data_IF_547626117657
#
_entry.id   IF_547626117657
#
_cell.length_a   1.000
_cell.length_b   1.000
_cell.length_c   1.000
_cell.angle_alpha   90.00
_cell.angle_beta   90.00
_cell.angle_gamma   90.00
#
_symmetry.space_group_name_H-M   'P 1'
#
loop_
_entity.id
_entity.type
_entity.pdbx_description
1 polymer ?
#
# COMPACT_ATOMS: atom_id res chain seq x y z
N UNK A 1 2.75 -17.92 1.14
CA UNK A 1 1.79 -18.18 2.03
C UNK A 1 1.01 -16.60 1.98
N UNK A 2 1.13 -16.10 0.58
CA UNK A 2 -0.23 -15.38 -0.67
C UNK A 2 0.48 -15.03 -2.00
N UNK A 3 -0.27 -14.53 -2.30
CA UNK A 3 -0.03 -14.17 -4.10
C UNK A 3 -0.26 -12.98 -4.10
N UNK A 4 0.33 -11.71 -4.70
CA UNK A 4 -0.22 -10.52 -5.25
C UNK A 4 -0.43 -10.56 -6.11
N UNK A 5 -1.65 -10.28 -6.46
CA UNK A 5 -2.73 -10.22 -7.42
C UNK A 5 -3.05 -8.40 -8.03
N UNK A 6 -3.20 -8.50 -8.92
CA UNK A 6 -3.95 -7.05 -9.23
C UNK A 6 -5.37 -6.82 -8.91
N UNK A 7 -5.54 -5.43 -8.34
CA UNK A 7 -7.01 -5.63 -8.43
C UNK A 7 -8.27 -5.52 -9.12
N UNK A 8 -9.33 -6.56 -8.97
CA UNK A 8 -9.97 -6.79 -9.72
C UNK A 8 -11.22 -6.55 -8.99
N UNK A 9 -12.82 -6.28 -9.74
CA UNK A 9 -13.79 -6.41 -9.31
C UNK A 9 -14.37 -7.33 -7.93
N UNK A 10 -14.04 -8.96 -8.35
CA UNK A 10 -14.14 -10.05 -8.10
C UNK A 10 -13.32 -9.89 -6.23
N UNK A 11 -12.54 -8.81 -6.20
CA UNK A 11 -11.63 -8.82 -4.80
C UNK A 11 -13.06 -8.10 -3.95
N UNK A 12 -13.75 -7.33 -4.52
CA UNK A 12 -14.06 -6.37 -3.16
C UNK A 12 -15.12 -7.22 -2.11
N UNK A 13 -15.39 -8.23 -2.26
CA UNK A 13 -16.01 -8.91 -0.67
C UNK A 13 -14.72 -8.46 0.33
N UNK A 14 -13.44 -9.70 -0.53
CA UNK A 14 -12.72 -9.89 0.92
C UNK A 14 -12.28 -9.05 1.02
N UNK A 15 -11.36 -7.86 0.00
CA UNK A 15 -11.00 -6.29 0.54
C UNK A 15 -12.10 -5.79 1.71
N UNK A 16 -13.01 -5.58 1.37
CA UNK A 16 -14.42 -4.93 2.57
C UNK A 16 -14.06 -5.56 3.91
N UNK A 17 -13.89 -7.39 3.84
CA UNK A 17 -14.06 -8.07 5.13
C UNK A 17 -12.30 -7.40 5.64
N UNK A 18 -11.08 -7.47 4.75
CA UNK A 18 -10.19 -7.25 5.40
C UNK A 18 -10.16 -6.00 6.18
N UNK A 19 -10.79 -5.01 5.92
CA UNK A 19 -10.99 -3.64 6.21
C UNK A 19 -11.78 -3.45 7.29
N UNK A 20 -12.77 -3.98 7.53
CA UNK A 20 -13.61 -4.12 8.64
C UNK A 20 -12.95 -4.89 9.49
N UNK A 21 -12.11 -6.06 9.47
CA UNK A 21 -11.98 -6.84 10.56
C UNK A 21 -10.75 -6.27 10.95
N UNK A 22 -9.83 -5.15 10.48
CA UNK A 22 -8.44 -4.82 10.72
C UNK A 22 -8.86 -3.30 11.28
N UNK A 23 -10.11 -2.62 11.25
CA UNK A 23 -10.32 -1.31 11.44
C UNK A 23 -9.66 -0.86 12.53
N UNK A 24 -9.69 -1.57 13.21
CA UNK A 24 -9.58 -1.03 14.62
C UNK A 24 -7.91 -1.47 15.37
N UNK A 25 -7.53 -2.33 14.32
CA UNK A 25 -5.84 -2.51 14.67
C UNK A 25 -5.11 -1.19 13.62
N UNK A 26 -6.04 -1.28 12.23
CA UNK A 26 -5.39 0.30 11.77
C UNK A 26 -5.67 1.28 12.40
N UNK A 27 -6.36 1.56 13.03
CA UNK A 27 -6.50 3.06 13.50
C UNK A 27 -5.53 2.99 14.74
N UNK A 28 -5.03 2.58 15.74
CA UNK A 28 -4.26 2.70 16.38
C UNK A 28 -2.49 2.97 15.83
N UNK A 29 -2.41 3.92 14.42
CA UNK A 29 -1.19 3.53 13.90
C UNK A 29 -1.22 4.51 13.02
N UNK A 30 -2.99 4.56 12.23
CA UNK A 30 -3.10 4.77 10.84
C UNK A 30 -4.45 5.49 11.25
N UNK A 31 -4.53 6.77 10.19
CA UNK A 31 -5.71 7.39 10.51
C UNK A 31 -7.29 6.69 10.26
N UNK A 32 -7.93 6.22 10.79
CA UNK A 32 -9.42 5.61 10.55
C UNK A 32 -10.04 6.47 9.15
N UNK A 33 -10.38 4.91 8.24
CA UNK A 33 -11.12 5.47 6.83
C UNK A 33 -12.37 6.23 7.10
N UNK A 34 -12.70 6.29 8.27
CA UNK A 34 -14.08 6.82 8.45
C UNK A 34 -15.49 5.80 7.75
N UNK A 35 -16.58 6.41 8.65
CA UNK A 35 -17.94 5.49 8.23
C UNK A 35 -18.49 5.65 6.88
N UNK A 36 -17.97 6.94 6.52
CA UNK A 36 -18.66 6.91 4.98
C UNK A 36 -17.60 6.13 3.98
N UNK A 37 -16.42 5.76 4.37
CA UNK A 37 -15.79 4.66 3.49
C UNK A 37 -16.63 3.44 3.57
N UNK A 38 -17.18 2.96 4.41
CA UNK A 38 -17.29 1.70 4.35
C UNK A 38 -18.67 1.66 3.93
N UNK A 39 -19.72 2.27 4.20
CA UNK A 39 -21.14 2.58 3.36
C UNK A 39 -21.15 2.93 1.81
N UNK A 40 -19.68 3.20 1.64
CA UNK A 40 -19.83 3.48 0.23
C UNK A 40 -18.97 2.38 -0.04
N UNK A 41 -18.45 1.74 0.35
CA UNK A 41 -17.39 0.89 0.38
C UNK A 41 -17.40 0.34 -1.61
N UNK A 42 -18.58 -0.35 -2.34
CA UNK A 42 -18.59 -0.60 -3.72
C UNK A 42 -18.54 0.95 -4.56
N UNK A 43 -18.65 1.72 -4.25
CA UNK A 43 -18.65 2.81 -4.94
C UNK A 43 -16.88 3.62 -5.05
N UNK A 44 -16.13 2.93 -3.49
CA UNK A 44 -14.69 3.42 -3.37
C UNK A 44 -13.83 2.32 -4.28
N UNK A 45 -14.11 1.15 -4.41
CA UNK A 45 -13.72 0.29 -5.12
C UNK A 45 -13.85 -0.09 -6.73
N UNK A 46 -15.33 0.18 -7.10
CA UNK A 46 -15.38 0.87 -8.48
C UNK A 46 -14.41 2.18 -8.77
N UNK A 47 -14.23 3.30 -8.00
CA UNK A 47 -13.18 4.53 -8.29
C UNK A 47 -11.71 3.96 -8.54
N UNK A 48 -11.08 2.89 -7.75
CA UNK A 48 -9.81 2.46 -7.93
C UNK A 48 -9.59 1.86 -8.89
N UNK A 49 -10.75 0.96 -9.21
CA UNK A 49 -10.43 0.03 -10.62
C UNK A 49 -10.23 0.93 -11.92
N UNK A 50 -11.23 2.13 -11.71
CA UNK A 50 -11.29 3.48 -12.85
C UNK A 50 -10.16 4.07 -12.78
N UNK A 51 -9.02 4.43 -12.20
CA UNK A 51 -7.73 5.05 -11.80
C UNK A 51 -6.80 3.91 -12.50
N UNK A 52 -6.83 2.46 -12.33
CA UNK A 52 -6.44 1.98 -12.58
C UNK A 52 -6.25 1.43 -13.97
N UNK A 53 -7.34 1.16 -14.30
CA UNK A 53 -7.96 1.22 -16.20
C UNK A 53 -7.13 2.52 -16.38
N UNK A 54 -7.66 3.38 -15.95
CA UNK A 54 -6.78 5.29 -16.51
C UNK A 54 -5.47 4.91 -16.71
N UNK A 55 -4.35 4.72 -15.93
CA UNK A 55 -2.99 4.06 -16.28
C UNK A 55 -2.68 5.44 -14.50
N UNK A 56 -3.62 5.46 -13.92
CA UNK A 56 -3.39 6.89 -12.62
C UNK A 56 -2.66 5.97 -11.53
N UNK A 57 -2.47 4.86 -11.38
CA UNK A 57 -2.36 3.96 -10.44
C UNK A 57 -2.23 2.19 -10.48
N UNK A 58 -1.58 1.62 -9.64
CA UNK A 58 -2.07 0.33 -9.98
C UNK A 58 -2.06 0.03 -8.13
N UNK A 59 -3.23 -1.12 -8.17
CA UNK A 59 -3.44 -1.45 -6.82
C UNK A 59 -3.30 -2.69 -6.87
N UNK A 60 -2.94 -3.63 -5.47
CA UNK A 60 -2.70 -4.84 -5.49
C UNK A 60 -2.91 -5.44 -4.30
N UNK A 61 -3.80 -6.90 -4.04
CA UNK A 61 -4.02 -7.22 -3.12
C UNK A 61 -3.23 -8.91 -2.91
N UNK A 62 -2.72 -9.06 -1.17
CA UNK A 62 -2.19 -9.80 -1.15
C UNK A 62 -3.22 -11.08 -0.91
N UNK A 63 -3.04 -12.10 -1.23
CA UNK A 63 -4.26 -13.00 -1.29
C UNK A 63 -4.27 -14.34 -0.53
N UNK A 64 -4.71 -14.98 0.29
CA UNK A 64 -4.02 -16.05 1.05
C UNK A 64 -4.72 -17.38 0.10
N UNK A 65 -4.35 -18.65 0.54
CA UNK A 65 -4.66 -20.08 -0.02
C UNK A 65 -6.50 -19.67 0.17
N UNK A 66 -6.83 -19.51 0.69
CA UNK A 66 -8.17 -19.61 1.44
C UNK A 66 -9.13 -18.61 0.67
N UNK A 67 -8.70 -17.29 -0.07
CA UNK A 67 -8.99 -16.15 -0.77
C UNK A 67 -8.94 -14.96 0.24
N UNK A 68 -8.86 -15.34 1.34
CA UNK A 68 -8.85 -14.05 2.02
C UNK A 68 -7.58 -13.09 2.06
N UNK A 69 -8.08 -11.42 2.35
CA UNK A 69 -6.43 -10.80 2.04
C UNK A 69 -6.20 -10.76 3.13
N UNK A 70 -4.54 -10.49 2.94
CA UNK A 70 -3.64 -10.27 4.14
C UNK A 70 -3.28 -8.83 4.23
N UNK A 71 -3.09 -8.40 2.96
CA UNK A 71 -2.95 -6.77 2.32
C UNK A 71 -2.90 -6.67 1.50
N UNK A 72 -2.91 -5.05 1.95
CA UNK A 72 -3.49 -3.93 0.28
C UNK A 72 -2.28 -3.51 -0.07
N UNK A 73 -1.69 -3.41 -1.51
CA UNK A 73 -0.23 -2.68 -1.39
C UNK A 73 -0.43 -2.02 -2.88
N UNK A 74 -0.26 -0.69 -2.55
CA UNK A 74 -1.05 0.27 -3.66
C UNK A 74 0.55 1.45 -4.58
N UNK A 75 0.07 1.11 -6.05
CA UNK A 75 1.01 2.64 -5.95
C UNK A 75 0.11 3.50 -6.87
N UNK A 76 -0.17 4.55 -6.47
CA UNK A 76 -0.56 6.03 -6.56
C UNK A 76 0.28 7.12 -7.54
N UNK A 77 -0.79 8.04 -8.14
CA UNK A 77 0.00 8.98 -8.72
C UNK A 77 1.00 8.80 -9.51
N UNK A 78 0.69 8.16 -10.68
CA UNK A 78 1.77 7.66 -11.18
C UNK A 78 2.20 9.21 -12.57
N UNK A 79 3.41 9.54 -12.47
CA UNK A 79 3.97 10.90 -13.36
C UNK A 79 5.23 10.42 -13.31
N UNK A 80 5.43 10.82 -14.68
CA UNK A 80 7.29 11.26 -14.95
C UNK A 80 7.76 9.75 -14.40
N UNK A 81 7.84 8.52 -14.48
CA UNK A 81 8.36 7.71 -14.08
C UNK A 81 8.49 7.69 -12.41
N UNK A 82 7.46 7.95 -11.62
CA UNK A 82 7.66 8.06 -10.07
C UNK A 82 6.25 7.78 -10.01
N UNK A 83 6.15 6.79 -8.70
CA UNK A 83 4.56 6.53 -7.83
C UNK A 83 5.06 6.62 -6.54
N UNK A 84 4.03 6.94 -5.87
CA UNK A 84 3.76 6.86 -4.39
C UNK A 84 3.28 5.33 -3.76
N UNK A 85 4.17 4.75 -2.77
CA UNK A 85 3.82 3.36 -2.57
C UNK A 85 2.53 3.91 -1.14
N UNK A 86 1.77 2.86 -0.61
CA UNK A 86 1.05 2.54 0.25
C UNK A 86 0.60 1.04 0.14
N UNK A 87 0.24 1.11 1.76
CA UNK A 87 0.23 -0.24 2.38
C UNK A 87 -0.30 -0.89 3.77
N UNK A 88 -1.17 -1.64 3.31
CA UNK A 88 -1.94 -2.13 4.80
C UNK A 88 -1.91 -3.14 5.09
N UNK A 89 -1.41 -3.76 6.38
CA UNK A 89 -0.98 -5.96 6.40
C UNK A 89 -1.98 -5.81 7.68
N UNK A 90 -2.72 -7.11 7.43
CA UNK A 90 -3.98 -7.73 8.54
C UNK A 90 -3.03 -8.03 9.59
N UNK A 91 -3.53 -8.37 10.96
CA UNK A 91 -2.99 -7.84 12.09
C UNK A 91 -2.66 -9.32 12.03
N UNK A 92 -3.06 -10.34 11.80
CA UNK A 92 -2.82 -11.76 12.08
C UNK A 92 -1.66 -12.27 10.89
N UNK A 93 -1.51 -10.98 9.46
CA UNK A 93 -0.18 -11.46 8.83
C UNK A 93 1.00 -10.53 9.37
N UNK A 94 0.80 -9.67 10.44
CA UNK A 94 2.06 -9.10 10.91
C UNK A 94 3.30 -9.64 11.82
N UNK A 95 4.37 -9.11 11.67
CA UNK A 95 5.64 -9.19 12.55
C UNK A 95 6.29 -10.89 11.43
N UNK A 96 5.79 -11.33 10.30
CA UNK A 96 6.54 -12.51 10.09
C UNK A 96 7.02 -12.50 8.89
N UNK A 97 7.06 -11.20 8.41
CA UNK A 97 7.90 -10.71 6.82
C UNK A 97 7.35 -10.40 5.60
N UNK A 98 5.84 -10.80 6.02
CA UNK A 98 4.88 -10.71 4.73
C UNK A 98 4.78 -9.11 4.13
N UNK A 99 4.85 -8.03 4.63
CA UNK A 99 5.30 -6.67 4.22
C UNK A 99 6.15 -6.43 3.66
N UNK A 100 7.59 -6.82 4.32
CA UNK A 100 8.60 -6.55 3.52
C UNK A 100 8.76 -7.49 1.93
N UNK A 101 8.32 -9.01 2.44
CA UNK A 101 8.38 -9.64 0.93
C UNK A 101 7.60 -9.16 -0.18
N UNK A 102 6.38 -8.71 0.09
CA UNK A 102 5.39 -8.24 -0.95
C UNK A 102 5.90 -6.63 -1.14
N UNK A 103 6.26 -5.58 -0.22
CA UNK A 103 6.51 -4.46 -1.04
C UNK A 103 8.03 -4.66 -1.64
N UNK A 104 8.83 -5.82 -1.73
CA UNK A 104 10.13 -6.27 -2.45
C UNK A 104 9.51 -6.57 -3.91
N UNK A 105 8.15 -7.35 -4.05
CA UNK A 105 7.85 -7.88 -5.11
C UNK A 105 7.28 -6.86 -5.55
N UNK A 106 6.81 -5.93 -5.01
CA UNK A 106 5.83 -4.41 -5.60
C UNK A 106 6.79 -4.07 -6.48
N UNK A 107 7.96 -3.63 -5.77
CA UNK A 107 9.03 -2.74 -6.65
C UNK A 107 9.52 -3.26 -7.63
N UNK A 108 9.82 -4.86 -8.04
CA UNK A 108 10.20 -5.50 -9.16
C UNK A 108 8.77 -4.99 -10.20
N UNK A 109 7.48 -5.32 -9.52
CA UNK A 109 6.54 -5.35 -10.51
C UNK A 109 6.46 -3.83 -10.67
N UNK A 110 6.68 -2.68 -10.30
CA UNK A 110 6.91 -1.36 -10.56
C UNK A 110 7.80 -1.19 -11.80
N UNK A 111 8.76 -1.70 -11.94
CA UNK A 111 9.96 -1.26 -12.68
C UNK A 111 9.39 -2.30 -14.16
N UNK A 112 8.93 -3.61 -13.96
CA UNK A 112 8.71 -4.20 -15.15
C UNK A 112 7.85 -3.85 -15.55
N UNK A 113 6.47 -3.72 -15.13
CA UNK A 113 5.14 -3.84 -15.83
C UNK A 113 5.05 -2.16 -15.79
N UNK A 114 5.19 -1.58 -14.99
CA UNK A 114 4.50 -0.47 -15.02
C UNK A 114 5.76 0.85 -15.16
N UNK A 115 7.04 0.93 -15.74
CA UNK A 115 8.01 1.12 -16.28
C UNK A 115 8.27 2.65 -15.37
N UNK A 116 8.31 2.22 -14.18
CA UNK A 116 8.56 3.57 -12.86
C UNK A 116 9.95 3.04 -12.43
N UNK A 117 10.42 4.64 -12.26
CA UNK A 117 11.81 4.35 -11.88
C UNK A 117 12.28 4.73 -10.83
N UNK A 118 11.33 5.53 -9.88
CA UNK A 118 11.40 6.11 -8.67
C UNK A 118 10.31 5.95 -7.86
N UNK A 119 10.14 5.12 -6.46
CA UNK A 119 8.99 5.14 -5.75
C UNK A 119 9.09 5.86 -4.33
N UNK A 120 8.57 6.54 -3.99
CA UNK A 120 8.23 6.89 -2.83
C UNK A 120 7.41 6.78 -1.97
N UNK A 121 7.70 6.91 -0.53
CA UNK A 121 6.78 6.42 0.51
C UNK A 121 6.69 7.56 1.41
N UNK A 122 5.85 7.68 2.64
CA UNK A 122 5.43 8.38 3.61
C UNK A 122 4.72 8.06 4.53
N UNK A 123 6.00 7.82 5.88
CA UNK A 123 5.38 7.35 6.81
C UNK A 123 5.66 7.69 8.53
N UNK A 124 4.30 8.03 9.12
CA UNK A 124 4.27 8.52 10.29
C UNK A 124 5.72 8.18 11.35
N UNK A 125 5.92 9.02 12.34
CA UNK A 125 7.44 8.60 13.27
C UNK A 125 6.34 7.46 14.15
N UNK A 126 4.89 7.47 14.53
CA UNK A 126 4.43 5.92 15.19
C UNK A 126 4.26 5.38 14.94
N UNK A 127 4.45 5.21 13.49
CA UNK A 127 4.48 3.68 12.46
C UNK A 127 5.70 3.17 12.12
N UNK A 128 6.42 2.44 13.47
CA UNK A 128 7.79 2.09 13.21
C UNK A 128 8.09 0.75 12.74
N UNK A 129 6.98 -0.08 12.47
CA UNK A 129 6.97 -0.89 11.91
C UNK A 129 6.85 -0.79 10.32
N UNK A 130 6.16 0.18 9.77
CA UNK A 130 6.23 0.41 8.17
C UNK A 130 7.74 1.32 8.21
N UNK A 131 8.17 1.99 8.94
CA UNK A 131 9.72 2.39 8.88
C UNK A 131 10.86 1.24 8.22
N UNK A 132 10.30 0.48 9.39
CA UNK A 132 11.15 -0.79 8.98
C UNK A 132 11.24 -1.84 7.98
N UNK A 133 9.81 -2.14 7.46
CA UNK A 133 9.68 -2.13 6.33
C UNK A 133 10.24 -2.03 4.75
N UNK A 134 10.22 -0.39 5.00
CA UNK A 134 10.61 0.39 4.09
C UNK A 134 12.16 0.40 3.80
N UNK A 135 12.81 0.21 5.00
CA UNK A 135 14.16 0.43 5.78
C UNK A 135 14.71 -0.89 4.44
N UNK A 136 13.89 -1.93 4.89
CA UNK A 136 14.56 -3.38 4.54
C UNK A 136 14.49 -3.39 3.18
N UNK A 137 13.68 -3.15 2.53
CA UNK A 137 13.10 -3.37 0.95
C UNK A 137 13.91 -1.99 0.45
N UNK A 138 14.79 -1.31 1.07
CA UNK A 138 16.02 -0.62 0.43
C UNK A 138 15.37 1.20 0.22
N UNK A 139 14.17 1.27 0.83
CA UNK A 139 14.19 2.78 0.73
C UNK A 139 15.05 3.49 1.68
N UNK A 140 15.42 4.39 1.26
CA UNK A 140 15.97 6.15 2.03
C UNK A 140 15.19 7.27 2.13
N UNK A 141 15.59 7.58 3.11
CA UNK A 141 14.68 8.62 4.16
C UNK A 141 15.11 9.62 3.34
N UNK A 142 14.48 10.93 3.18
CA UNK A 142 14.48 11.85 1.96
C UNK A 142 14.39 13.28 2.57
N UNK A 143 13.31 13.49 3.85
CA UNK A 143 12.85 14.69 3.78
C UNK A 143 11.62 14.13 5.06
N UNK A 144 11.15 15.60 5.64
CA UNK A 144 10.21 15.56 6.28
C UNK A 144 8.90 15.09 5.47
N UNK A 145 7.50 14.33 6.29
CA UNK A 145 6.34 14.54 5.84
C UNK A 145 5.50 15.31 6.59
N UNK A 146 4.74 16.19 6.25
CA UNK A 146 4.25 17.37 6.65
C UNK A 146 2.93 16.37 7.14
N UNK A 147 1.78 16.89 8.26
CA UNK A 147 0.93 16.29 8.56
C UNK A 147 -0.33 15.92 7.71
N UNK A 148 -0.33 17.11 6.41
CA UNK A 148 -1.39 16.95 5.08
C UNK A 148 -0.74 15.86 4.40
N UNK A 149 0.29 15.12 4.39
CA UNK A 149 0.76 13.81 3.70
C UNK A 149 0.51 12.84 4.17
N UNK A 150 -0.18 12.72 5.49
CA UNK A 150 -0.30 11.99 6.29
C UNK A 150 -1.58 11.57 7.45
N UNK A 151 -2.55 12.47 6.64
CA UNK A 151 -3.78 12.38 7.49
C UNK A 151 -3.74 12.95 8.84
N UNK A 152 -2.72 13.94 8.70
CA UNK A 152 -2.45 14.67 10.09
C UNK A 152 -1.71 14.21 11.03
N UNK A 153 -1.10 13.43 10.51
CA UNK A 153 0.51 12.75 11.82
C UNK A 153 1.94 13.44 11.16
N UNK A 154 2.68 13.97 11.72
CA UNK A 154 4.30 14.26 11.25
C UNK A 154 4.61 12.55 10.50
N UNK A 155 5.89 12.76 10.02
CA UNK A 155 6.41 11.44 9.67
C UNK A 155 7.78 11.96 8.78
N UNK A 156 8.12 11.08 7.17
CA UNK A 156 9.22 10.72 6.88
C UNK A 156 9.41 10.54 5.54
N UNK A 157 9.28 11.17 4.10
CA UNK A 157 9.48 10.82 3.23
C UNK A 157 10.58 9.70 2.49
N UNK A 158 10.33 8.73 2.17
CA UNK A 158 11.31 7.65 2.04
C UNK A 158 11.24 7.55 0.38
N UNK A 159 12.33 7.08 0.19
CA UNK A 159 12.03 7.04 -1.51
C UNK A 159 13.32 6.20 -2.09
N UNK A 160 13.33 4.97 -3.06
CA UNK A 160 13.54 3.68 -3.68
C UNK A 160 13.95 4.01 -4.74
N UNK A 161 15.02 4.41 -5.72
CA UNK A 161 15.38 4.29 -7.25
C UNK A 161 15.52 2.93 -7.68
N UNK A 162 14.28 2.30 -7.96
CA UNK A 162 13.90 1.45 -9.04
C UNK A 162 15.92 1.19 -10.27
N UNK A 163 15.87 2.13 -10.46
CA UNK A 163 16.89 1.80 -11.81
C UNK A 163 18.30 1.51 -11.18
N UNK A 164 18.56 1.59 -10.22
CA UNK A 164 19.64 0.86 -9.30
C UNK A 164 19.34 -0.68 -9.01
N UNK A 165 18.22 -0.98 -8.72
CA UNK A 165 17.91 -2.38 -8.22
C UNK A 165 18.19 -3.22 -9.68
N UNK A 166 18.18 -2.37 -10.69
CA UNK A 166 18.41 -3.47 -12.14
C UNK A 166 19.81 -3.55 -12.38
#
# INVERSE_FOLDING_TARGET
MGELQRLHVDHASAVLAFEVENRAYFAASITDRGDAFFDQFAEQHSALLAEQDAGYGAFYVLVSEDGSVLGRFNLYRFEDGTAELGYRVAQDAAGRGVATAAVRELCGLAAERHGLRTLRAATSHDNVASQKVLAKAGFVPVGPAVPADLGGKAGTWYQLDLVAQL
#
